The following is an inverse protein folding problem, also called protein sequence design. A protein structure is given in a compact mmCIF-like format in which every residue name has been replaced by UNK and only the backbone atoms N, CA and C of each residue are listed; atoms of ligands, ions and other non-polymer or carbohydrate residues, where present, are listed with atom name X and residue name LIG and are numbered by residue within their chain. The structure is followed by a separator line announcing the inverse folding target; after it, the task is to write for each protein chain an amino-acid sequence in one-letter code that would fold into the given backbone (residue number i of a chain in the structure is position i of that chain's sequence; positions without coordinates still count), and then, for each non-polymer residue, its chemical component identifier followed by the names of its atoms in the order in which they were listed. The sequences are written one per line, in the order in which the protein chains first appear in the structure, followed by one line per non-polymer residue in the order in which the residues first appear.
data_IF_804407558938
#
_entry.id   IF_804407558938
#
_cell.length_a   1.000
_cell.length_b   1.000
_cell.length_c   1.000
_cell.angle_alpha   90.00
_cell.angle_beta   90.00
_cell.angle_gamma   90.00
#
_symmetry.space_group_name_H-M   'P 1'
#
loop_
_entity.id
_entity.type
_entity.pdbx_description
1 polymer ?
#
# COMPACT_ATOMS: atom_id res chain seq x y z
N UNK A 1 -29.68 -71.03 3.52
CA UNK A 1 -28.46 -70.17 4.31
C UNK A 1 -27.17 -70.11 3.17
N UNK A 2 -26.99 -68.99 2.48
CA UNK A 2 -25.25 -68.56 2.84
C UNK A 2 -25.50 -67.13 1.67
N UNK A 3 -24.79 -66.37 2.02
CA UNK A 3 -25.07 -64.72 1.77
C UNK A 3 -23.90 -64.62 0.40
N UNK A 4 -24.65 -63.30 0.09
CA UNK A 4 -23.58 -62.37 -0.69
C UNK A 4 -22.19 -62.36 -1.29
N UNK A 5 -22.19 -61.93 -2.41
CA UNK A 5 -21.23 -61.52 -2.90
C UNK A 5 -21.63 -60.05 -3.86
N UNK A 6 -22.00 -58.88 -3.79
CA UNK A 6 -22.26 -57.75 -4.55
C UNK A 6 -20.80 -57.34 -5.19
N UNK A 7 -20.25 -57.46 -6.73
CA UNK A 7 -19.54 -56.89 -6.87
C UNK A 7 -19.22 -55.68 -7.75
N UNK A 8 -18.93 -54.72 -6.76
CA UNK A 8 -18.42 -53.19 -7.06
C UNK A 8 -17.66 -53.04 -8.44
N UNK A 9 -18.67 -52.49 -9.47
CA UNK A 9 -17.51 -52.25 -10.48
C UNK A 9 -17.55 -50.37 -10.80
N UNK A 10 -16.18 -50.12 -10.24
CA UNK A 10 -15.63 -48.77 -9.84
C UNK A 10 -15.76 -48.25 -11.48
N UNK A 11 -16.49 -47.10 -11.81
CA UNK A 11 -16.65 -46.00 -12.47
C UNK A 11 -15.69 -45.28 -12.14
N UNK A 12 -14.75 -44.89 -13.42
CA UNK A 12 -13.69 -43.81 -13.19
C UNK A 12 -14.47 -42.17 -13.11
N UNK A 13 -14.35 -41.89 -11.70
CA UNK A 13 -14.14 -40.29 -11.93
C UNK A 13 -13.13 -39.65 -12.37
N UNK A 14 -13.28 -39.28 -13.74
CA UNK A 14 -12.20 -38.41 -14.88
C UNK A 14 -12.55 -36.68 -13.86
N UNK A 15 -11.57 -36.57 -13.09
CA UNK A 15 -11.02 -35.71 -12.85
C UNK A 15 -11.44 -34.33 -13.51
N UNK A 16 -12.82 -33.64 -13.23
CA UNK A 16 -12.74 -32.53 -13.85
C UNK A 16 -11.97 -31.44 -12.97
N UNK A 17 -10.34 -31.08 -13.57
CA UNK A 17 -9.77 -30.20 -12.82
C UNK A 17 -10.26 -28.82 -13.47
N UNK A 18 -11.55 -28.36 -12.40
CA UNK A 18 -11.53 -27.15 -13.17
C UNK A 18 -10.44 -26.04 -12.84
N UNK A 19 -10.16 -25.68 -14.16
CA UNK A 19 -9.13 -24.68 -14.33
C UNK A 19 -9.57 -23.22 -13.66
N UNK A 20 -9.53 -23.32 -12.66
CA UNK A 20 -9.88 -21.76 -11.68
C UNK A 20 -8.97 -21.27 -12.45
N UNK A 21 -8.92 -20.18 -13.70
CA UNK A 21 -8.38 -18.94 -13.98
C UNK A 21 -8.71 -18.25 -13.38
N UNK A 22 -8.85 -18.22 -11.74
CA UNK A 22 -9.02 -16.98 -10.56
C UNK A 22 -8.88 -15.27 -11.75
N UNK A 23 -10.14 -15.17 -11.61
CA UNK A 23 -10.54 -14.20 -12.01
C UNK A 23 -9.89 -13.26 -11.12
N UNK A 24 -8.66 -12.61 -11.51
CA UNK A 24 -7.74 -11.20 -11.18
C UNK A 24 -8.44 -10.51 -11.56
N UNK A 25 -9.55 -9.71 -10.53
CA UNK A 25 -9.84 -8.90 -10.60
C UNK A 25 -8.61 -7.85 -10.76
N UNK A 26 -8.78 -7.51 -12.79
CA UNK A 26 -7.72 -6.14 -12.86
C UNK A 26 -7.95 -4.78 -12.15
N UNK A 27 -7.76 -4.90 -10.87
CA UNK A 27 -7.96 -3.52 -10.55
C UNK A 27 -7.27 -2.94 -10.87
N UNK A 28 -8.13 -1.70 -11.50
CA UNK A 28 -7.12 -0.61 -12.60
C UNK A 28 -6.39 -0.06 -11.55
N UNK A 29 -4.60 -0.53 -12.24
CA UNK A 29 -3.63 0.67 -11.73
C UNK A 29 -4.01 1.84 -12.05
N UNK A 30 -3.68 2.61 -10.62
CA UNK A 30 -4.07 3.84 -10.51
C UNK A 30 -3.26 4.85 -11.63
N UNK A 31 -3.61 5.72 -12.26
CA UNK A 31 -2.62 6.47 -12.49
C UNK A 31 -2.02 7.90 -11.93
N UNK A 32 -1.09 8.29 -11.64
CA UNK A 32 -0.48 9.36 -10.91
C UNK A 32 -1.64 10.48 -10.78
N UNK A 33 -2.20 10.81 -11.95
CA UNK A 33 -3.00 11.96 -11.96
C UNK A 33 -4.19 11.66 -10.82
N UNK A 34 -4.82 10.16 -10.94
CA UNK A 34 -5.52 10.04 -9.80
C UNK A 34 -5.17 10.17 -8.52
N UNK A 35 -4.11 9.98 -8.02
CA UNK A 35 -3.73 10.55 -6.69
C UNK A 35 -3.29 11.78 -6.45
N UNK A 36 -3.65 12.99 -7.60
CA UNK A 36 -3.50 14.40 -7.32
C UNK A 36 -4.52 14.68 -5.80
N UNK A 37 -4.12 15.46 -5.45
CA UNK A 37 -4.97 16.30 -4.25
C UNK A 37 -4.03 16.21 -2.90
N UNK A 38 -5.03 16.54 -1.63
CA UNK A 38 -4.94 16.05 -0.67
C UNK A 38 -5.36 14.94 0.43
N UNK A 39 -4.10 14.80 1.31
CA UNK A 39 -4.19 13.24 1.78
C UNK A 39 -4.22 13.64 3.07
N UNK A 40 -4.99 13.31 4.14
CA UNK A 40 -4.51 13.03 5.89
C UNK A 40 -3.52 11.93 5.91
N UNK A 41 -2.57 12.38 5.97
CA UNK A 41 -1.49 11.13 6.48
C UNK A 41 -1.84 10.53 8.13
N UNK A 42 -1.57 9.21 8.38
CA UNK A 42 -1.56 8.57 9.75
C UNK A 42 -0.18 7.58 9.72
N UNK A 43 0.43 7.66 10.95
CA UNK A 43 1.29 6.15 10.59
C UNK A 43 1.58 5.69 12.03
N UNK A 44 1.57 4.65 12.34
CA UNK A 44 2.15 3.67 14.06
C UNK A 44 3.14 2.56 13.60
N UNK A 45 4.15 2.95 14.32
CA UNK A 45 5.42 1.94 14.26
C UNK A 45 6.18 2.03 15.03
N UNK A 46 7.82 1.95 14.79
CA UNK A 46 8.81 2.10 15.49
C UNK A 46 9.61 3.49 14.82
N UNK A 47 10.11 3.97 16.03
CA UNK A 47 11.33 5.01 15.65
C UNK A 47 12.43 4.77 16.74
N UNK A 48 13.64 4.11 16.80
CA UNK A 48 14.63 3.43 17.37
C UNK A 48 14.32 2.56 18.06
N UNK A 49 13.62 1.76 17.88
CA UNK A 49 12.69 0.72 18.63
C UNK A 49 12.15 0.96 19.86
N UNK A 50 11.20 2.23 20.06
CA UNK A 50 10.05 3.55 20.55
C UNK A 50 9.16 3.19 19.67
N UNK A 51 7.91 2.65 20.28
CA UNK A 51 6.39 2.58 19.57
C UNK A 51 6.30 4.43 19.31
N UNK A 52 5.68 4.78 17.98
CA UNK A 52 5.57 6.25 18.01
C UNK A 52 3.74 6.13 17.17
N UNK A 53 3.23 7.45 17.13
CA UNK A 53 2.13 7.96 16.00
C UNK A 53 2.16 8.63 15.89
N UNK A 54 1.94 9.40 14.50
CA UNK A 54 2.05 10.25 13.42
C UNK A 54 0.47 10.52 13.43
N UNK A 55 0.11 11.59 13.79
CA UNK A 55 -1.18 11.93 13.90
C UNK A 55 -0.90 13.49 12.85
N UNK A 56 -1.87 14.05 12.33
CA UNK A 56 -2.38 15.27 11.69
C UNK A 56 -1.09 15.72 11.13
N UNK A 57 -0.89 15.09 9.70
CA UNK A 57 0.36 14.99 8.50
C UNK A 57 -0.64 15.00 7.43
N UNK A 58 0.13 15.20 6.73
CA UNK A 58 -0.63 15.27 4.95
C UNK A 58 0.26 15.03 3.96
N UNK A 59 -0.36 14.44 3.20
CA UNK A 59 0.46 14.46 1.64
C UNK A 59 -0.11 15.22 0.65
N UNK A 60 0.23 16.58 0.23
CA UNK A 60 -0.36 17.15 -1.22
C UNK A 60 0.05 16.64 -2.33
N UNK A 61 -0.50 16.35 -3.26
CA UNK A 61 0.06 15.78 -4.77
C UNK A 61 -0.38 16.55 -5.68
N UNK A 62 0.31 17.80 -5.85
CA UNK A 62 0.29 18.99 -6.60
C UNK A 62 0.61 19.17 -8.47
N UNK A 63 1.29 17.95 -8.54
CA UNK A 63 1.85 17.33 -10.18
C UNK A 63 1.73 16.04 -9.98
N UNK A 64 1.19 15.45 -11.31
CA UNK A 64 1.40 14.14 -11.89
C UNK A 64 1.35 14.65 -13.59
N UNK A 65 2.59 13.34 -13.96
CA UNK A 65 2.71 13.25 -15.38
C UNK A 65 2.89 11.44 -15.78
N UNK A 66 2.03 11.14 -16.40
CA UNK A 66 2.01 9.62 -16.76
C UNK A 66 2.42 9.16 -15.66
N UNK A 67 2.67 8.43 -15.18
CA UNK A 67 3.51 7.91 -14.21
C UNK A 67 3.61 8.26 -12.80
N UNK A 68 4.22 9.31 -13.25
CA UNK A 68 5.29 10.01 -12.16
C UNK A 68 4.07 11.18 -11.18
N UNK A 69 4.56 11.62 -10.04
CA UNK A 69 4.09 12.38 -9.51
C UNK A 69 5.02 13.37 -8.46
N UNK A 70 4.41 14.52 -8.16
CA UNK A 70 5.38 15.46 -6.99
C UNK A 70 4.67 16.27 -6.38
N UNK A 71 5.12 16.61 -5.38
CA UNK A 71 4.61 17.32 -4.20
C UNK A 71 4.98 17.32 -3.27
N UNK A 72 4.76 17.53 -1.59
CA UNK A 72 5.25 17.80 -0.63
C UNK A 72 4.24 17.01 0.74
N UNK A 73 5.12 17.05 1.77
CA UNK A 73 4.49 16.68 3.21
C UNK A 73 4.19 17.88 4.04
N UNK A 74 3.12 17.60 4.74
CA UNK A 74 3.50 19.01 5.78
C UNK A 74 2.39 18.27 7.09
N UNK A 75 3.43 18.70 8.01
CA UNK A 75 3.55 18.23 9.58
C UNK A 75 3.85 19.20 10.35
N UNK A 76 3.81 19.04 11.61
CA UNK A 76 4.03 20.39 12.95
C UNK A 76 4.45 19.40 14.17
N UNK A 77 5.63 19.92 14.38
CA UNK A 77 5.85 19.23 15.51
C UNK A 77 5.68 20.56 16.81
N UNK A 78 5.38 19.50 18.16
CA UNK A 78 5.12 20.45 18.62
C UNK A 78 6.31 21.64 19.10
N UNK A 79 5.61 22.69 19.30
CA UNK A 79 6.49 24.66 19.50
C UNK A 79 7.48 24.96 18.68
N UNK A 80 7.10 23.84 17.27
CA UNK A 80 7.68 24.27 15.96
C UNK A 80 6.56 24.34 15.01
N UNK A 81 7.25 25.99 13.63
CA UNK A 81 6.50 26.22 12.84
C UNK A 81 6.10 24.76 11.95
N UNK A 82 4.52 24.90 10.94
CA UNK A 82 4.25 23.77 10.53
C UNK A 82 5.50 23.71 9.55
N UNK A 83 6.28 22.20 9.23
CA UNK A 83 7.18 21.76 8.52
C UNK A 83 6.29 21.46 7.17
N UNK A 84 7.47 21.27 5.81
CA UNK A 84 7.11 21.32 4.58
C UNK A 84 8.55 20.47 4.28
N UNK A 85 8.04 19.35 3.69
CA UNK A 85 9.13 18.32 2.85
C UNK A 85 8.67 18.13 1.48
N UNK A 86 9.38 18.17 0.43
CA UNK A 86 8.84 18.15 -1.20
C UNK A 86 8.93 16.49 -0.88
N UNK A 87 8.25 15.47 -1.62
CA UNK A 87 8.03 14.65 -2.16
C UNK A 87 8.04 14.10 -3.63
N UNK A 88 8.27 12.91 -3.83
CA UNK A 88 8.85 12.79 -5.51
C UNK A 88 8.22 10.96 -5.79
N UNK A 89 7.43 11.11 -6.23
CA UNK A 89 6.61 9.35 -5.89
C UNK A 89 6.44 9.10 -7.74
N UNK A 90 5.65 7.59 -7.98
CA UNK A 90 5.50 7.26 -8.90
C UNK A 90 4.79 5.74 -8.77
N UNK A 91 3.67 5.79 -9.43
CA UNK A 91 3.09 4.51 -9.74
C UNK A 91 3.60 3.14 -10.53
N UNK A 92 3.73 2.34 -9.88
CA UNK A 92 4.41 1.08 -10.96
C UNK A 92 3.24 0.28 -11.45
N UNK A 93 3.73 -0.52 -12.78
CA UNK A 93 3.10 -1.14 -13.91
C UNK A 93 1.89 -2.25 -12.96
N UNK A 94 2.33 -2.55 -11.69
CA UNK A 94 1.83 -3.63 -10.63
C UNK A 94 1.18 -2.83 -9.77
N UNK A 95 0.32 -1.42 -9.66
CA UNK A 95 -0.68 -0.68 -8.92
C UNK A 95 0.61 -0.33 -7.68
N UNK A 96 2.04 -0.82 -7.69
CA UNK A 96 2.60 0.09 -6.49
C UNK A 96 3.05 1.19 -6.09
N UNK A 97 2.86 2.26 -4.80
CA UNK A 97 3.10 3.25 -5.04
C UNK A 97 3.98 3.40 -4.51
N UNK A 98 5.07 4.13 -4.81
CA UNK A 98 6.64 4.63 -4.52
C UNK A 98 6.63 5.92 -4.43
N UNK A 99 6.38 6.48 -2.36
CA UNK A 99 7.15 7.83 -2.36
C UNK A 99 8.84 7.88 -2.06
N UNK A 100 9.22 8.92 -2.24
CA UNK A 100 10.84 9.22 -1.83
C UNK A 100 10.53 11.03 -1.24
N UNK A 101 10.98 11.21 0.33
CA UNK A 101 11.14 12.59 0.62
C UNK A 101 13.16 12.57 0.58
N UNK A 102 13.20 13.27 1.66
CA UNK A 102 14.88 13.24 1.80
C UNK A 102 15.66 12.42 2.71
N UNK A 103 15.08 11.63 3.83
CA UNK A 103 15.35 11.11 4.66
C UNK A 103 14.82 9.37 4.59
N UNK A 104 13.25 9.14 3.97
CA UNK A 104 12.92 8.07 3.78
C UNK A 104 12.61 7.82 2.49
N UNK A 105 11.92 6.73 2.17
CA UNK A 105 10.71 5.93 1.51
C UNK A 105 8.75 5.34 2.05
N UNK A 106 7.97 5.61 1.29
CA UNK A 106 7.12 4.79 1.40
C UNK A 106 6.54 3.97 0.20
N UNK A 107 6.13 2.63 0.26
CA UNK A 107 6.24 1.74 -0.84
C UNK A 107 4.46 1.44 -0.12
N UNK A 108 3.40 1.28 -1.03
CA UNK A 108 2.38 1.27 -0.53
C UNK A 108 1.41 1.11 -2.32
N UNK A 109 -0.21 0.33 -1.97
CA UNK A 109 -1.15 0.69 -3.16
C UNK A 109 -2.32 1.47 -2.88
N UNK A 110 -3.05 1.49 -3.43
CA UNK A 110 -4.82 2.02 -3.70
C UNK A 110 -5.19 1.24 -3.02
N UNK A 111 -6.60 1.09 -1.86
CA UNK A 111 -7.16 -0.02 -1.44
C UNK A 111 -8.54 0.66 -1.07
N UNK A 112 -9.34 0.52 -1.53
CA UNK A 112 -10.70 0.81 -1.45
C UNK A 112 -11.22 2.67 -0.98
N UNK A 113 -9.71 3.45 -1.77
CA UNK A 113 -9.83 4.75 -1.95
C UNK A 113 -8.70 5.29 -1.05
N UNK A 114 -7.90 4.55 -0.50
CA UNK A 114 -7.11 4.93 0.94
C UNK A 114 -5.76 4.12 0.32
N UNK A 115 -4.86 4.77 0.61
CA UNK A 115 -3.20 4.57 0.36
C UNK A 115 -2.84 3.80 1.58
N UNK A 116 -2.91 2.75 1.10
CA UNK A 116 -1.74 1.79 2.29
C UNK A 116 -0.25 0.91 2.31
N UNK A 117 0.64 1.81 3.18
CA UNK A 117 1.85 0.78 3.24
C UNK A 117 2.73 1.13 4.15
N UNK A 118 3.98 1.19 3.90
CA UNK A 118 4.98 1.12 4.73
C UNK A 118 6.14 2.41 4.52
N UNK A 119 6.04 3.41 5.31
CA UNK A 119 7.38 4.12 4.95
C UNK A 119 8.63 4.16 5.98
N UNK A 120 9.96 3.68 5.29
CA UNK A 120 11.31 3.68 5.98
C UNK A 120 11.84 4.56 5.53
N UNK A 121 12.73 5.20 7.06
CA UNK A 121 13.59 5.81 7.14
C UNK A 121 14.69 5.35 7.46
N UNK A 122 16.23 5.84 6.95
CA UNK A 122 17.54 4.86 6.83
C UNK A 122 18.50 6.40 6.99
N UNK A 123 18.31 6.52 8.62
CA UNK A 123 19.59 7.77 8.79
C UNK A 123 20.80 6.85 9.12
N UNK A 124 21.79 7.90 9.26
CA UNK A 124 22.39 7.07 10.69
C UNK A 124 22.53 7.20 11.74
N UNK A 125 22.06 6.26 12.38
CA UNK A 125 21.51 6.27 13.73
C UNK A 125 20.29 6.39 13.89
N UNK A 126 19.33 6.87 13.14
CA UNK A 126 17.52 7.05 13.56
C UNK A 126 17.38 6.37 12.20
N UNK A 127 16.27 4.94 12.83
CA UNK A 127 15.68 4.78 11.76
C UNK A 127 14.29 4.55 12.23
N UNK A 128 13.49 4.66 11.33
CA UNK A 128 12.01 4.59 11.50
C UNK A 128 11.36 3.41 10.56
N UNK A 129 10.50 2.61 11.04
CA UNK A 129 9.28 2.18 10.08
C UNK A 129 7.74 2.02 10.60
N UNK A 130 6.93 2.84 9.68
CA UNK A 130 6.06 2.76 10.05
C UNK A 130 4.86 2.49 9.25
N UNK A 131 3.64 1.82 9.45
CA UNK A 131 2.93 1.80 8.83
C UNK A 131 1.65 2.57 8.68
N UNK A 132 1.70 3.21 7.11
CA UNK A 132 0.94 4.29 7.06
C UNK A 132 -0.24 4.45 6.46
N UNK A 133 -1.02 4.88 6.81
CA UNK A 133 -2.84 5.58 6.02
C UNK A 133 -3.11 6.79 5.67
N UNK A 134 -2.95 6.83 4.12
CA UNK A 134 -3.18 7.59 3.73
C UNK A 134 -5.01 8.17 2.98
N UNK A 135 -5.65 8.87 3.65
CA UNK A 135 -7.12 9.11 3.25
C UNK A 135 -7.61 10.52 3.04
N UNK A 136 -7.83 10.10 1.87
CA UNK A 136 -8.42 11.68 0.79
C UNK A 136 -9.06 12.36 1.45
N UNK A 137 -8.65 13.20 1.28
CA UNK A 137 -9.38 15.08 2.17
C UNK A 137 -10.82 15.57 1.05
#
# INVERSE_FOLDING_TARGET
MKRLITATVAVLATAAVVSGCASGSSDKVPAAKDLMGTWAQTGAGFEEGKPVTWKDQKLVVDQAEGQGFAGFKEYHNDGEDPQREAVNGAVGVDGEIRIADDDGFFVGRLVDGKILGQYVEVQKGESQVLNVELVRQ
#
